data_IF_066646951382
#
_entry.id   IF_066646951382
#
_cell.length_a   1.000
_cell.length_b   1.000
_cell.length_c   1.000
_cell.angle_alpha   90.00
_cell.angle_beta   90.00
_cell.angle_gamma   90.00
#
_symmetry.space_group_name_H-M   'P 1'
#
loop_
_entity.id
_entity.type
_entity.pdbx_description
1 polymer ?
#
# COMPACT_ATOMS: atom_id res chain seq x y z
N UNK A 1 -20.59 2.41 -22.05
CA UNK A 1 -19.24 2.65 -22.01
C UNK A 1 -18.67 1.73 -20.94
N UNK A 2 -18.46 0.35 -21.76
CA UNK A 2 -17.44 -0.67 -20.43
C UNK A 2 -16.28 -0.28 -20.40
N UNK A 3 -16.30 0.67 -19.76
CA UNK A 3 -14.72 0.69 -18.46
C UNK A 3 -13.86 -1.33 -18.35
N UNK A 4 -13.27 -1.49 -19.24
CA UNK A 4 -12.42 -2.80 -19.05
C UNK A 4 -11.72 -2.47 -17.95
N UNK A 5 -10.58 -2.96 -17.89
CA UNK A 5 -9.36 -2.86 -16.51
C UNK A 5 -8.73 -1.84 -16.50
N UNK A 6 -9.18 -0.95 -17.27
CA UNK A 6 -8.37 0.46 -16.99
C UNK A 6 -8.67 0.82 -15.79
N UNK A 7 -10.12 0.94 -15.45
CA UNK A 7 -10.15 1.72 -13.83
C UNK A 7 -9.04 0.90 -12.92
N UNK A 8 -9.10 0.01 -13.01
CA UNK A 8 -8.05 -0.38 -11.85
C UNK A 8 -6.49 -0.16 -11.38
N UNK A 9 -5.73 -0.16 -12.76
CA UNK A 9 -4.79 0.90 -12.73
C UNK A 9 -4.71 2.31 -11.78
N UNK A 10 -5.44 3.08 -12.19
CA UNK A 10 -5.55 4.22 -11.84
C UNK A 10 -6.37 3.70 -9.81
N UNK A 11 -7.28 3.13 -9.50
CA UNK A 11 -7.70 2.60 -8.44
C UNK A 11 -6.11 2.22 -7.86
N UNK A 12 -5.41 1.40 -8.14
CA UNK A 12 -3.99 1.00 -7.36
C UNK A 12 -3.27 1.98 -7.00
N UNK A 13 -2.92 2.58 -8.06
CA UNK A 13 -2.33 4.31 -8.29
C UNK A 13 -2.80 4.92 -6.67
N UNK A 14 -3.64 5.79 -6.97
CA UNK A 14 -4.39 6.37 -6.08
C UNK A 14 -4.13 5.94 -4.63
N UNK A 15 -4.78 4.59 -4.10
CA UNK A 15 -5.11 4.14 -2.91
C UNK A 15 -4.16 3.66 -2.27
N UNK A 16 -2.86 2.85 -3.44
CA UNK A 16 -1.69 2.26 -2.47
C UNK A 16 -0.58 2.94 -2.94
N UNK A 17 -0.33 3.50 -3.92
CA UNK A 17 0.95 4.35 -4.46
C UNK A 17 1.08 5.43 -4.00
N UNK A 18 0.05 6.30 -3.55
CA UNK A 18 0.21 7.76 -2.94
C UNK A 18 0.40 7.49 -1.47
N UNK A 19 -0.38 6.33 -0.90
CA UNK A 19 -0.22 6.00 0.71
C UNK A 19 1.30 5.52 0.79
N UNK A 20 1.85 4.64 0.30
CA UNK A 20 3.12 4.46 0.56
C UNK A 20 4.06 5.30 0.29
N UNK A 21 3.94 6.58 -1.16
CA UNK A 21 5.43 7.29 -0.83
C UNK A 21 4.66 8.24 0.31
N UNK A 22 3.65 9.20 0.92
CA UNK A 22 3.29 9.76 1.91
C UNK A 22 3.95 8.76 3.04
N UNK A 23 3.98 7.85 3.24
CA UNK A 23 4.71 6.68 4.53
C UNK A 23 6.31 6.72 4.35
N UNK A 24 6.99 6.76 3.37
CA UNK A 24 8.27 6.78 2.70
C UNK A 24 8.22 8.66 3.25
N UNK A 25 7.99 9.24 2.95
CA UNK A 25 8.14 10.70 3.20
C UNK A 25 8.06 11.15 4.56
N UNK A 26 7.10 10.30 5.21
CA UNK A 26 7.55 10.63 6.64
C UNK A 26 8.53 9.49 7.52
N UNK A 27 9.23 8.97 6.55
CA UNK A 27 10.26 8.15 6.99
C UNK A 27 9.66 7.02 8.01
N UNK A 28 8.43 6.55 7.95
CA UNK A 28 7.63 5.36 8.41
C UNK A 28 8.56 4.17 7.94
N UNK A 29 8.08 4.07 6.32
CA UNK A 29 8.54 3.00 5.73
C UNK A 29 10.16 2.78 5.19
N UNK A 30 10.82 2.29 5.40
CA UNK A 30 12.10 1.73 4.48
C UNK A 30 12.11 1.22 3.60
N UNK A 31 13.26 1.30 2.77
CA UNK A 31 13.84 0.86 1.78
C UNK A 31 14.34 -0.49 2.16
N UNK A 32 13.62 -1.72 1.22
CA UNK A 32 14.11 -3.14 1.49
C UNK A 32 13.03 -4.05 3.00
N UNK A 33 12.12 -2.76 3.23
CA UNK A 33 10.94 -3.42 3.89
C UNK A 33 9.79 -4.17 3.45
N UNK A 34 9.41 -5.07 4.35
CA UNK A 34 8.24 -5.61 3.78
C UNK A 34 6.99 -5.45 3.91
N UNK A 35 6.00 -5.23 3.23
CA UNK A 35 4.65 -4.38 4.02
C UNK A 35 3.24 -4.87 3.47
N UNK A 36 2.42 -5.59 4.81
CA UNK A 36 1.15 -6.08 3.96
C UNK A 36 -0.13 -4.91 3.48
N UNK A 37 -0.60 -5.08 2.63
CA UNK A 37 -1.31 -4.52 1.99
C UNK A 37 -2.68 -5.27 2.07
N UNK A 38 -4.02 -4.93 3.15
CA UNK A 38 -5.13 -5.43 3.27
C UNK A 38 -6.43 -4.80 2.98
N UNK A 39 -7.37 -5.28 2.90
CA UNK A 39 -8.87 -4.24 2.67
C UNK A 39 -9.04 -4.04 3.71
N UNK A 40 -9.45 -2.87 4.49
CA UNK A 40 -9.92 -2.44 5.27
C UNK A 40 -11.58 -1.61 5.01
N UNK A 41 -12.15 -1.34 5.73
CA UNK A 41 -13.71 -0.64 6.25
C UNK A 41 -13.77 0.50 4.92
N UNK A 42 -12.72 1.87 4.89
CA UNK A 42 -13.04 2.67 3.79
C UNK A 42 -11.88 2.70 2.63
N UNK A 43 -11.06 1.55 2.77
CA UNK A 43 -10.25 1.48 1.28
C UNK A 43 -8.83 0.03 1.74
N UNK A 44 -8.16 0.69 0.94
CA UNK A 44 -6.72 -0.58 1.26
C UNK A 44 -5.62 0.23 2.49
N UNK A 45 -5.27 -0.66 3.38
CA UNK A 45 -4.90 -0.69 4.26
C UNK A 45 -3.51 -1.15 4.11
N UNK A 46 -2.29 -0.12 4.55
CA UNK A 46 -0.94 -0.75 4.57
C UNK A 46 -0.42 -0.48 6.10
N UNK A 47 0.03 -1.89 6.82
CA UNK A 47 0.45 -2.25 7.72
C UNK A 47 2.09 -2.46 7.61
N UNK A 48 2.81 -2.41 8.16
CA UNK A 48 4.35 -2.31 8.72
C UNK A 48 4.11 -3.78 9.08
N UNK A 49 5.10 -4.87 8.34
CA UNK A 49 5.38 -6.00 9.30
C UNK A 49 6.08 -5.62 10.26
N UNK A 50 6.22 -5.89 11.54
CA UNK A 50 7.37 -6.06 12.42
C UNK A 50 7.87 -7.28 12.21
N UNK A 51 9.08 -6.45 11.91
CA UNK A 51 9.88 -7.90 11.32
C UNK A 51 9.67 -8.69 12.69
N UNK A 52 9.58 -9.99 12.29
CA UNK A 52 9.33 -10.72 13.69
C UNK A 52 10.67 -11.08 13.59
N UNK A 53 11.11 -10.95 14.55
CA UNK A 53 12.31 -11.35 15.29
C UNK A 53 13.00 -12.35 14.50
N UNK A 54 14.11 -12.67 14.37
CA UNK A 54 14.73 -13.61 14.13
C UNK A 54 14.51 -14.90 15.06
N UNK A 55 14.25 -15.87 14.57
CA UNK A 55 14.25 -16.99 15.50
C UNK A 55 14.76 -18.23 14.23
#
# INVERSE_FOLDING_TARGET
PAYGARPLKRVIQRNLQDQLANLLLEGRIHDGETLYVSAGTDGLVVRQQPMAAAA
#
